data_IF_267715816276
#
_entry.id   IF_267715816276
#
_cell.length_a   1.000
_cell.length_b   1.000
_cell.length_c   1.000
_cell.angle_alpha   90.00
_cell.angle_beta   90.00
_cell.angle_gamma   90.00
#
_symmetry.space_group_name_H-M   'P 1'
#
loop_
_entity.id
_entity.type
_entity.pdbx_description
1 polymer ?
#
# COMPACT_ATOMS: atom_id res chain seq x y z
N UNK A 1 6.60 20.73 -5.74
CA UNK A 1 6.06 19.42 -6.32
C UNK A 1 5.62 18.87 -5.86
N UNK A 2 5.82 18.16 -4.06
CA UNK A 2 5.26 17.67 -3.17
C UNK A 2 3.69 17.65 -3.14
N UNK A 3 3.31 19.21 -3.45
CA UNK A 3 1.59 19.58 -2.89
C UNK A 3 0.71 19.06 -3.87
N UNK A 4 1.23 19.24 -5.27
CA UNK A 4 0.36 19.10 -6.58
C UNK A 4 0.04 16.95 -6.15
N UNK A 5 1.68 16.41 -5.89
CA UNK A 5 1.32 15.43 -5.69
C UNK A 5 0.37 14.41 -4.79
N UNK A 6 0.33 15.24 -3.22
CA UNK A 6 -0.78 15.26 -2.41
C UNK A 6 -2.31 15.49 -3.14
N UNK A 7 -2.65 16.36 -3.66
CA UNK A 7 -3.85 16.94 -4.74
C UNK A 7 -4.47 15.58 -5.39
N UNK A 8 -3.12 14.89 -6.04
CA UNK A 8 -3.11 13.28 -7.15
C UNK A 8 -3.84 12.45 -5.74
N UNK A 9 -3.51 12.33 -5.22
CA UNK A 9 -3.62 11.59 -4.53
C UNK A 9 -4.38 11.30 -3.63
N UNK A 10 -5.46 12.60 -3.28
CA UNK A 10 -6.83 12.60 -2.75
C UNK A 10 -7.47 11.96 -3.86
N UNK A 11 -7.63 13.11 -4.87
CA UNK A 11 -8.44 13.13 -5.89
C UNK A 11 -8.21 11.24 -6.56
N UNK A 12 -7.79 10.43 -6.85
CA UNK A 12 -7.37 8.75 -6.97
C UNK A 12 -8.17 8.06 -5.80
N UNK A 13 -8.28 8.87 -4.37
CA UNK A 13 -9.22 8.18 -3.57
C UNK A 13 -10.85 8.62 -3.65
N UNK A 14 -11.31 9.50 -4.07
CA UNK A 14 -12.62 9.88 -4.34
C UNK A 14 -12.83 9.47 -5.11
N UNK A 15 -12.02 9.19 -6.48
CA UNK A 15 -12.25 8.34 -7.53
C UNK A 15 -12.97 6.82 -7.05
N UNK A 16 -11.94 6.47 -6.87
CA UNK A 16 -11.97 4.87 -6.09
C UNK A 16 -13.25 4.81 -5.34
N UNK A 17 -13.27 5.35 -4.41
CA UNK A 17 -14.53 5.52 -3.42
C UNK A 17 -15.78 5.40 -4.50
N UNK A 18 -15.84 6.50 -5.06
CA UNK A 18 -16.88 7.28 -6.15
C UNK A 18 -17.54 5.85 -6.76
N UNK A 19 -16.34 5.39 -7.46
CA UNK A 19 -16.39 3.55 -8.49
C UNK A 19 -17.16 2.52 -7.80
N UNK A 20 -16.46 2.20 -6.23
CA UNK A 20 -17.00 1.60 -5.63
C UNK A 20 -18.31 1.51 -5.43
N UNK A 21 -18.81 2.99 -5.12
CA UNK A 21 -20.13 3.03 -4.66
C UNK A 21 -20.82 3.18 -6.04
N UNK A 22 -20.27 3.76 -6.50
CA UNK A 22 -21.68 3.83 -8.31
C UNK A 22 -21.60 2.36 -8.49
N UNK A 23 -21.15 1.40 -8.49
CA UNK A 23 -21.28 -0.04 -9.44
C UNK A 23 -22.02 -0.51 -8.08
N UNK A 24 -21.68 -0.67 -6.68
CA UNK A 24 -22.94 -1.08 -5.78
C UNK A 24 -24.12 -0.27 -5.75
N UNK A 25 -24.24 0.88 -5.76
CA UNK A 25 -25.55 1.45 -6.10
C UNK A 25 -26.64 0.76 -7.17
N UNK A 26 -25.65 0.73 -8.90
CA UNK A 26 -26.50 -0.34 -9.57
C UNK A 26 -26.79 -1.55 -9.36
N UNK A 27 -26.25 -2.35 -8.88
CA UNK A 27 -26.66 -3.60 -8.14
C UNK A 27 -27.85 -3.46 -6.93
N UNK A 28 -27.39 -2.52 -6.21
CA UNK A 28 -29.03 -1.93 -5.70
C UNK A 28 -30.65 -1.80 -5.93
N UNK A 29 -29.93 -0.84 -6.83
CA UNK A 29 -31.09 -0.68 -7.89
C UNK A 29 -31.73 -1.78 -8.82
N UNK A 30 -30.79 -2.55 -8.98
CA UNK A 30 -31.39 -3.27 -9.87
C UNK A 30 -32.08 -4.51 -9.15
N UNK A 31 -31.63 -4.59 -8.05
CA UNK A 31 -31.99 -5.26 -6.61
C UNK A 31 -33.62 -4.87 -6.03
N UNK A 32 -33.47 -3.61 -5.98
CA UNK A 32 -34.84 -3.12 -5.49
C UNK A 32 -35.69 -2.89 -6.44
N UNK A 33 -34.92 -3.35 -7.92
CA UNK A 33 -36.04 -2.90 -8.80
C UNK A 33 -36.95 -4.28 -9.48
N UNK A 34 -36.11 -5.42 -9.33
CA UNK A 34 -36.45 -7.12 -8.82
C UNK A 34 -38.01 -7.20 -7.89
N UNK A 35 -36.86 -6.45 -6.56
CA UNK A 35 -38.18 -6.80 -5.37
C UNK A 35 -39.12 -5.64 -5.55
N UNK A 36 -39.18 -4.70 -6.30
CA UNK A 36 -40.57 -4.28 -6.03
C UNK A 36 -41.87 -4.68 -6.91
N UNK A 37 -41.15 -5.68 -8.29
CA UNK A 37 -41.92 -6.21 -9.14
C UNK A 37 -42.30 -7.62 -8.50
N UNK A 38 -42.05 -8.00 -6.91
CA UNK A 38 -42.32 -9.00 -6.07
C UNK A 38 -43.32 -9.15 -4.77
N UNK A 39 -44.30 -10.13 -4.98
CA UNK A 39 -45.40 -8.92 -4.16
C UNK A 39 -45.13 -10.21 -2.51
N UNK A 40 -43.98 -10.28 -2.24
CA UNK A 40 -43.77 -10.90 -1.03
C UNK A 40 -41.74 -11.20 -1.10
N UNK A 41 -41.79 -10.77 0.55
CA UNK A 41 -40.30 -10.69 0.61
C UNK A 41 -39.96 -12.48 1.20
N UNK A 42 -39.17 -13.01 0.59
CA UNK A 42 -38.41 -14.12 0.59
C UNK A 42 -37.28 -14.22 1.98
N UNK A 43 -36.79 -15.14 2.93
CA UNK A 43 -35.82 -15.41 3.66
C UNK A 43 -34.45 -15.41 3.02
N UNK A 44 -34.61 -15.47 1.37
CA UNK A 44 -33.57 -15.71 0.59
C UNK A 44 -32.95 -14.81 -0.11
N UNK A 45 -34.10 -13.44 -0.05
CA UNK A 45 -33.86 -12.08 -0.35
C UNK A 45 -33.34 -11.54 0.76
N UNK A 46 -33.37 -11.50 2.05
CA UNK A 46 -32.69 -11.34 3.11
C UNK A 46 -31.27 -11.52 3.48
N UNK A 47 -30.60 -12.98 3.58
CA UNK A 47 -29.37 -13.47 2.86
C UNK A 47 -28.66 -12.65 1.41
N UNK A 48 -28.97 -13.08 0.96
CA UNK A 48 -28.51 -12.25 -0.33
C UNK A 48 -28.26 -10.49 -0.14
N UNK A 49 -28.98 -9.42 0.33
CA UNK A 49 -29.01 -8.64 0.96
C UNK A 49 -27.50 -8.30 2.04
N UNK A 50 -27.61 -9.34 2.94
CA UNK A 50 -26.69 -9.32 3.92
C UNK A 50 -25.38 -9.59 3.22
N UNK A 51 -25.52 -10.64 2.59
CA UNK A 51 -23.75 -11.23 1.64
C UNK A 51 -23.61 -9.46 1.19
N UNK A 52 -24.14 -8.94 0.28
CA UNK A 52 -24.00 -8.01 -0.32
C UNK A 52 -23.27 -7.18 0.44
N UNK A 53 -23.72 -6.45 1.36
CA UNK A 53 -23.52 -5.24 2.87
C UNK A 53 -22.44 -6.06 3.03
N UNK A 54 -21.84 -7.19 3.43
CA UNK A 54 -20.72 -7.79 4.40
C UNK A 54 -19.51 -7.89 3.48
N UNK A 55 -19.97 -8.10 1.97
CA UNK A 55 -18.70 -7.48 0.62
C UNK A 55 -17.96 -5.98 0.55
N UNK A 56 -19.54 -5.16 1.13
CA UNK A 56 -18.88 -3.80 0.83
C UNK A 56 -18.13 -3.34 1.51
N UNK A 57 -18.30 -4.10 2.83
CA UNK A 57 -17.96 -3.60 3.80
C UNK A 57 -16.25 -3.90 4.01
N UNK A 58 -15.72 -5.92 3.64
CA UNK A 58 -14.78 -5.64 3.34
C UNK A 58 -14.19 -5.70 2.41
N UNK A 59 -14.47 -5.08 1.37
CA UNK A 59 -14.17 -4.61 0.09
C UNK A 59 -13.67 -2.89 0.81
N UNK A 60 -14.26 -1.87 1.18
CA UNK A 60 -14.44 -0.30 1.57
C UNK A 60 -12.60 -0.70 3.26
N UNK A 61 -12.87 -1.96 3.57
CA UNK A 61 -11.74 -1.96 4.77
C UNK A 61 -10.56 -2.23 4.16
N UNK A 62 -10.48 -3.53 3.19
CA UNK A 62 -9.30 -3.84 2.79
C UNK A 62 -8.81 -2.35 1.93
N UNK A 63 -10.11 -1.33 1.42
CA UNK A 63 -9.35 -0.33 0.46
C UNK A 63 -8.84 1.06 1.74
N UNK A 64 -9.59 1.11 2.59
CA UNK A 64 -9.19 2.42 3.27
C UNK A 64 -7.65 1.54 4.40
N UNK A 65 -7.35 0.73 4.91
CA UNK A 65 -6.42 -0.15 5.38
C UNK A 65 -5.68 -0.14 4.21
N UNK A 66 -6.02 -0.16 3.10
CA UNK A 66 -4.33 -0.45 2.52
C UNK A 66 -3.70 1.31 1.82
N UNK A 67 -5.02 1.88 2.20
CA UNK A 67 -4.54 3.20 1.85
C UNK A 67 -3.86 4.01 3.16
N UNK A 68 -4.38 3.65 4.48
CA UNK A 68 -3.83 4.09 5.48
C UNK A 68 -2.63 3.73 6.19
N UNK A 69 -2.41 2.33 5.54
CA UNK A 69 -1.00 2.13 6.20
C UNK A 69 0.43 3.06 4.96
N UNK A 70 1.29 3.36 6.18
CA UNK A 70 2.45 4.36 5.72
C UNK A 70 3.30 2.72 4.59
N UNK A 71 3.83 3.77 3.74
CA UNK A 71 4.95 2.98 3.20
C UNK A 71 6.16 2.78 4.43
N UNK A 72 6.40 1.96 4.30
CA UNK A 72 7.87 1.97 5.21
C UNK A 72 9.07 2.22 4.51
N UNK A 73 9.34 3.24 5.58
CA UNK A 73 10.38 4.55 5.32
C UNK A 73 11.79 4.14 6.19
N UNK A 74 12.47 3.82 5.46
CA UNK A 74 13.80 3.27 5.67
C UNK A 74 14.40 4.51 6.71
N UNK A 75 14.42 4.25 8.27
CA UNK A 75 14.80 5.00 9.11
C UNK A 75 15.79 6.30 8.97
N UNK A 76 15.60 7.10 9.42
CA UNK A 76 16.63 8.35 9.61
C UNK A 76 17.83 7.47 10.27
N UNK A 77 18.01 7.18 10.92
CA UNK A 77 19.38 7.17 11.96
C UNK A 77 20.21 5.62 11.55
N UNK A 78 19.44 5.09 10.18
CA UNK A 78 20.20 3.76 9.60
C UNK A 78 21.60 4.52 8.90
N UNK A 79 22.52 4.16 9.76
CA UNK A 79 24.28 4.48 9.40
C UNK A 79 24.69 2.87 9.40
N UNK A 80 25.64 3.00 8.56
CA UNK A 80 26.76 1.70 8.15
C UNK A 80 27.48 1.55 9.92
N UNK A 81 27.90 2.90 9.83
CA UNK A 81 29.07 3.22 11.54
C UNK A 81 27.69 2.69 12.66
N UNK A 82 26.61 2.38 12.67
CA UNK A 82 25.74 1.52 13.96
C UNK A 82 26.03 0.21 13.69
N UNK A 83 26.60 -0.39 12.28
CA UNK A 83 26.50 -1.91 12.17
C UNK A 83 28.04 -2.24 12.85
N UNK A 84 28.10 -3.28 13.32
CA UNK A 84 29.24 -3.97 14.42
C UNK A 84 30.38 -3.83 12.83
N UNK A 85 31.34 -4.07 13.59
CA UNK A 85 32.54 -4.02 12.48
C UNK A 85 32.71 -5.53 11.66
N UNK A 86 32.46 -6.59 13.14
CA UNK A 86 32.50 -7.87 12.51
C UNK A 86 31.62 -8.60 11.97
N UNK A 87 30.79 -8.02 11.55
CA UNK A 87 29.90 -8.19 10.36
C UNK A 87 29.61 -7.41 9.03
N UNK A 88 30.90 -6.06 8.67
CA UNK A 88 30.87 -5.61 7.83
C UNK A 88 32.14 -6.19 7.08
N UNK A 89 31.63 -6.63 5.47
CA UNK A 89 32.14 -7.32 4.60
C UNK A 89 32.68 -6.42 3.19
N UNK A 90 33.70 -5.76 3.89
CA UNK A 90 33.94 -4.78 2.47
C UNK A 90 34.07 -5.17 1.56
N UNK A 91 32.86 -4.56 0.23
CA UNK A 91 32.99 -4.89 -1.22
C UNK A 91 33.80 -3.57 -1.94
N UNK A 92 34.32 -3.80 -3.01
CA UNK A 92 34.91 -3.06 -4.03
C UNK A 92 33.48 -2.58 -4.65
N UNK A 93 33.56 -0.63 -4.75
CA UNK A 93 32.28 -0.25 -4.91
C UNK A 93 31.24 0.33 -4.10
N UNK A 94 31.26 1.11 -3.49
CA UNK A 94 30.29 1.76 -2.74
C UNK A 94 28.86 0.74 -2.27
N UNK A 95 29.10 -0.66 -1.73
CA UNK A 95 28.76 -1.76 -1.36
C UNK A 95 29.22 -2.17 -0.82
N UNK A 96 28.60 -2.48 0.87
CA UNK A 96 28.46 -3.33 2.15
C UNK A 96 27.96 -4.91 2.22
N UNK A 97 28.08 -6.04 2.37
CA UNK A 97 27.81 -6.82 2.60
C UNK A 97 27.50 -7.17 4.21
N UNK A 98 26.70 -7.30 4.72
CA UNK A 98 26.07 -7.62 6.25
C UNK A 98 25.66 -9.04 6.20
N UNK A 99 26.57 -9.95 6.61
CA UNK A 99 26.65 -11.18 6.80
C UNK A 99 24.84 -11.89 7.12
N UNK A 100 24.26 -13.16 6.96
CA UNK A 100 23.70 -13.71 6.72
C UNK A 100 21.90 -13.29 6.43
N UNK A 101 21.58 -12.32 7.60
CA UNK A 101 20.55 -11.80 8.05
C UNK A 101 19.98 -10.06 7.84
N UNK A 102 21.06 -9.55 7.20
CA UNK A 102 20.76 -8.36 6.69
C UNK A 102 21.10 -7.64 5.20
N UNK A 103 22.16 -8.50 4.41
CA UNK A 103 22.16 -8.51 3.36
C UNK A 103 22.95 -7.29 2.40
N UNK A 104 23.25 -6.68 1.32
CA UNK A 104 23.58 -5.84 0.77
C UNK A 104 23.41 -4.38 1.15
N UNK A 105 24.03 -3.47 1.53
CA UNK A 105 23.87 -2.45 1.66
C UNK A 105 24.13 -1.56 0.04
N UNK A 106 23.32 -0.63 0.01
CA UNK A 106 23.51 0.52 -1.18
C UNK A 106 23.38 1.59 -0.90
N UNK A 107 24.42 2.75 -1.63
CA UNK A 107 24.06 4.08 -1.62
C UNK A 107 23.02 4.79 -2.26
N UNK A 108 22.07 5.69 -1.91
CA UNK A 108 21.40 6.62 -2.38
C UNK A 108 21.78 7.78 -3.07
N UNK A 109 21.87 8.27 -4.07
CA UNK A 109 22.60 9.41 -4.22
C UNK A 109 21.20 10.38 -4.39
N UNK A 110 19.98 10.53 -4.79
CA UNK A 110 19.00 11.04 -4.34
C UNK A 110 18.63 11.75 -3.23
N UNK A 111 18.94 10.36 -2.31
CA UNK A 111 18.10 10.88 -0.79
C UNK A 111 19.76 11.16 0.26
N UNK A 112 20.67 11.00 -0.53
CA UNK A 112 21.73 10.74 -0.34
C UNK A 112 22.63 10.52 1.34
N UNK A 113 21.75 9.31 1.22
CA UNK A 113 21.54 8.31 2.63
C UNK A 113 22.21 6.46 2.06
N UNK A 114 23.03 5.69 2.58
CA UNK A 114 22.81 4.33 2.78
C UNK A 114 21.42 3.42 2.63
N UNK A 115 21.00 2.32 1.97
CA UNK A 115 19.45 2.18 2.39
C UNK A 115 20.14 0.69 2.25
N UNK A 116 19.56 0.19 3.50
CA UNK A 116 19.11 -1.19 3.49
C UNK A 116 19.31 -2.23 2.77
N UNK A 117 19.16 -3.61 2.13
CA UNK A 117 19.42 -4.40 1.20
C UNK A 117 17.66 -4.79 0.86
N UNK A 118 17.56 -4.41 -0.25
CA UNK A 118 15.74 -4.58 -0.53
C UNK A 118 15.29 -3.15 -0.77
N UNK A 119 15.79 -2.04 -0.07
CA UNK A 119 15.56 -0.81 -0.18
C UNK A 119 15.55 -0.07 -2.01
N UNK A 120 14.55 0.84 -2.18
CA UNK A 120 14.74 1.41 -3.46
C UNK A 120 14.30 2.67 -3.21
N UNK A 121 15.01 3.19 -3.78
CA UNK A 121 14.26 5.08 -4.08
C UNK A 121 13.32 5.36 -5.13
N UNK A 122 12.54 5.70 -4.95
CA UNK A 122 10.79 5.66 -5.46
C UNK A 122 10.83 7.32 -5.99
N UNK A 123 11.33 7.29 -7.11
CA UNK A 123 11.06 8.98 -7.30
C UNK A 123 10.04 9.76 -7.40
N UNK A 124 8.77 9.07 -7.56
CA UNK A 124 7.43 9.72 -7.74
C UNK A 124 7.11 10.22 -5.84
N UNK A 125 7.96 9.44 -5.07
CA UNK A 125 7.57 9.48 -3.22
C UNK A 125 8.70 10.21 -2.66
N UNK A 126 9.67 10.38 -3.83
CA UNK A 126 11.00 11.25 -3.30
C UNK A 126 11.67 10.55 -2.02
N UNK A 127 11.49 9.43 -1.74
CA UNK A 127 11.89 8.64 -0.03
C UNK A 127 12.29 7.49 -0.77
N UNK A 128 13.16 6.87 -0.20
CA UNK A 128 13.66 5.54 0.40
C UNK A 128 12.69 4.58 0.97
N UNK A 129 12.43 3.27 0.33
CA UNK A 129 11.25 2.53 1.19
C UNK A 129 11.65 0.88 1.32
N UNK A 130 11.53 0.30 2.36
CA UNK A 130 12.30 -0.63 2.43
C UNK A 130 10.93 -1.28 1.83
N UNK A 131 11.80 -2.61 1.15
CA UNK A 131 10.97 -4.09 0.44
C UNK A 131 10.40 -3.74 -0.60
N UNK A 132 10.88 -2.50 -1.16
CA UNK A 132 10.04 -1.90 -2.26
C UNK A 132 10.12 -2.93 -3.54
N UNK A 133 8.43 -2.90 -3.88
CA UNK A 133 7.94 -3.98 -5.00
C UNK A 133 8.05 -3.08 -6.04
N UNK A 134 6.55 -2.55 -5.70
CA UNK A 134 6.41 -1.15 -7.30
C UNK A 134 5.40 -0.05 -6.45
N UNK A 135 5.77 0.94 -7.48
CA UNK A 135 5.05 2.21 -6.97
C UNK A 135 3.66 2.16 -7.86
N UNK A 136 2.59 0.97 -7.54
CA UNK A 136 1.45 1.47 -7.98
C UNK A 136 0.48 2.91 -8.33
N UNK A 137 0.39 3.17 -9.60
CA UNK A 137 -0.16 4.38 -10.19
C UNK A 137 -1.58 4.39 -9.48
N UNK A 138 -2.13 3.61 -9.53
CA UNK A 138 -3.80 3.59 -9.08
C UNK A 138 -3.78 3.76 -7.34
N UNK A 139 -2.98 3.65 -6.91
CA UNK A 139 -3.13 3.50 -4.80
C UNK A 139 -2.35 4.22 -4.46
N UNK A 140 -1.51 5.09 -5.06
CA UNK A 140 -0.80 6.26 -4.14
C UNK A 140 0.04 5.81 -3.25
N UNK A 141 0.16 4.55 -2.81
CA UNK A 141 1.01 4.19 -1.70
C UNK A 141 1.62 2.95 -2.41
N UNK A 142 2.49 2.22 -2.00
CA UNK A 142 3.18 1.33 -2.57
C UNK A 142 2.92 0.18 -1.59
N UNK A 143 2.36 -0.75 -2.20
CA UNK A 143 2.45 -2.09 -1.89
C UNK A 143 3.12 -2.88 -0.37
N UNK A 144 3.91 -2.08 0.17
CA UNK A 144 4.69 -3.09 1.06
C UNK A 144 3.89 -4.20 1.88
N UNK A 145 4.45 -5.71 1.53
CA UNK A 145 4.17 -6.26 2.24
C UNK A 145 4.60 -6.37 4.42
N UNK A 146 3.58 -5.21 4.20
CA UNK A 146 3.80 -5.82 5.52
C UNK A 146 3.51 -6.75 6.62
N UNK A 147 4.42 -7.89 6.35
CA UNK A 147 4.80 -8.56 7.54
C UNK A 147 5.17 -7.42 8.43
N UNK A 148 4.16 -7.25 9.41
CA UNK A 148 3.95 -7.26 10.57
C UNK A 148 4.79 -8.23 10.99
N UNK A 149 6.22 -7.79 11.96
CA UNK A 149 6.51 -8.56 13.10
C UNK A 149 8.06 -8.15 13.45
N UNK A 150 7.99 -7.72 15.02
CA UNK A 150 9.16 -7.75 15.10
C UNK A 150 9.66 -8.70 15.69
#
# INVERSE_FOLDING_TARGET
>A
MQKQNSIKRTLQKYFAILFTLSIYSLFYLSYLKIFLMQAALDFLDLIEVSFLHFFIFMSLFSYITCFSINPGQVPADFSIDNISEDYKIPLNDNHVEIDHCIGRITFCDKCKKYRPHRAHHCHNCEICVLRFDHHCIQNAKKMVFTSYFP
#
